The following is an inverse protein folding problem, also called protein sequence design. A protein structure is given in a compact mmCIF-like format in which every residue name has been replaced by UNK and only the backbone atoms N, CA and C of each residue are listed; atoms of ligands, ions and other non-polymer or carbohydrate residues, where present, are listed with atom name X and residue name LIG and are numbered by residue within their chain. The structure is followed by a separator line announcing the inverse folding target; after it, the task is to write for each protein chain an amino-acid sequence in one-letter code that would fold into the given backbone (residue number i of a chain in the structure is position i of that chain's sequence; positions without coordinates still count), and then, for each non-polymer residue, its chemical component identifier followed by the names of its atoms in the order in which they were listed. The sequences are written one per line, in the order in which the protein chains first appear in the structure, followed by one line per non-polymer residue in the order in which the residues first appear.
data_IF_604167285708
#
_entry.id   IF_604167285708
#
_cell.length_a   1.000
_cell.length_b   1.000
_cell.length_c   1.000
_cell.angle_alpha   90.00
_cell.angle_beta   90.00
_cell.angle_gamma   90.00
#
_symmetry.space_group_name_H-M   'P 1'
#
loop_
_entity.id
_entity.type
_entity.pdbx_description
1 polymer ?
#
# COMPACT_ATOMS: atom_id res chain seq x y z
N UNK A 1 -20.36 28.50 6.95
CA UNK A 1 -19.78 27.87 7.36
C UNK A 1 -18.42 26.57 6.47
N UNK A 2 -17.66 26.57 7.01
CA UNK A 2 -16.16 26.56 6.45
C UNK A 2 -16.82 24.47 6.37
N UNK A 3 -16.46 24.09 4.89
CA UNK A 3 -16.46 22.50 4.70
C UNK A 3 -14.97 22.38 5.25
N UNK A 4 -14.82 20.77 6.09
CA UNK A 4 -13.51 20.46 6.33
C UNK A 4 -13.12 20.03 4.20
N UNK A 5 -11.90 20.10 4.13
CA UNK A 5 -11.53 19.09 2.55
C UNK A 5 -11.80 17.90 3.08
N UNK A 6 -12.05 16.92 2.03
CA UNK A 6 -12.46 15.62 1.93
C UNK A 6 -10.80 15.10 2.18
N UNK A 7 -10.43 13.62 3.35
CA UNK A 7 -8.83 13.42 3.34
C UNK A 7 -8.67 12.62 1.75
N UNK A 8 -7.56 13.07 2.05
CA UNK A 8 -6.88 12.68 0.94
C UNK A 8 -5.80 11.40 0.85
N UNK A 9 -5.13 11.75 2.29
CA UNK A 9 -4.04 10.76 2.21
C UNK A 9 -4.50 9.68 3.54
N UNK A 10 -4.16 8.40 3.00
CA UNK A 10 -4.85 7.20 4.38
C UNK A 10 -3.54 6.50 4.82
N UNK A 11 -3.21 5.90 5.49
CA UNK A 11 -2.08 4.91 6.56
C UNK A 11 -2.82 4.05 6.74
N UNK A 12 -2.37 3.03 6.05
CA UNK A 12 -2.90 1.19 6.33
C UNK A 12 -1.86 0.78 7.06
N UNK A 13 -2.02 -0.05 7.95
CA UNK A 13 -1.50 -1.12 8.64
C UNK A 13 -2.07 -2.57 8.10
N UNK A 14 -1.23 -3.13 7.32
CA UNK A 14 -1.67 -5.01 7.32
C UNK A 14 -0.84 -5.58 8.27
N UNK A 15 -1.34 -6.94 9.05
CA UNK A 15 -0.61 -7.98 9.58
C UNK A 15 0.57 -8.19 9.15
N UNK A 16 0.64 -8.38 7.98
CA UNK A 16 1.90 -8.85 6.84
C UNK A 16 2.00 -8.42 5.20
N UNK A 17 2.73 -8.53 4.65
CA UNK A 17 2.74 -8.31 3.23
C UNK A 17 2.02 -9.14 2.51
N UNK A 18 1.71 -10.65 2.95
CA UNK A 18 0.91 -11.01 2.28
C UNK A 18 -0.50 -10.78 2.63
N UNK A 19 -1.09 -9.67 3.11
CA UNK A 19 -2.26 -9.50 2.93
C UNK A 19 -2.78 -8.44 2.22
N UNK A 20 -1.59 -8.39 1.28
CA UNK A 20 -1.91 -6.95 0.55
C UNK A 20 -2.73 -7.42 -0.87
N UNK A 21 -2.83 -8.69 -1.31
CA UNK A 21 -3.69 -8.58 -2.22
C UNK A 21 -5.09 -8.79 -2.19
N UNK A 22 -5.16 -9.21 -0.77
CA UNK A 22 -6.63 -9.13 -0.21
C UNK A 22 -6.96 -7.99 -0.05
N UNK A 23 -6.56 -7.27 1.16
CA UNK A 23 -6.89 -6.02 1.52
C UNK A 23 -7.00 -5.03 0.56
N UNK A 24 -5.87 -4.56 -0.33
CA UNK A 24 -5.81 -3.68 -1.62
C UNK A 24 -6.12 -4.43 -2.65
N UNK A 25 -7.11 -5.54 -2.93
CA UNK A 25 -7.49 -5.83 -4.19
C UNK A 25 -7.97 -5.36 -5.01
N UNK A 26 -8.67 -4.01 -4.44
CA UNK A 26 -9.58 -2.79 -5.45
C UNK A 26 -8.49 -2.05 -6.37
N UNK A 27 -7.11 -2.16 -5.95
CA UNK A 27 -5.77 -1.76 -6.42
C UNK A 27 -5.03 -2.41 -7.38
N UNK A 28 -5.74 -4.03 -7.41
CA UNK A 28 -4.74 -4.75 -8.61
C UNK A 28 -5.14 -4.86 -9.34
N UNK A 29 -4.58 -4.78 -10.54
CA UNK A 29 -4.58 -5.04 -11.60
C UNK A 29 -4.42 -6.36 -12.69
N UNK A 30 -5.33 -6.93 -13.19
CA UNK A 30 -4.98 -7.88 -14.03
C UNK A 30 -5.23 -8.03 -15.65
N UNK A 31 -4.26 -8.40 -16.54
CA UNK A 31 -3.75 -8.22 -17.85
C UNK A 31 -4.70 -9.39 -18.40
N UNK A 32 -5.70 -8.96 -19.38
CA UNK A 32 -6.40 -10.55 -20.04
C UNK A 32 -5.86 -10.17 -21.60
N UNK A 33 -6.37 -11.58 -22.06
CA UNK A 33 -6.08 -11.45 -23.87
C UNK A 33 -7.08 -11.99 -23.79
N UNK A 34 -7.80 -12.29 -25.66
CA UNK A 34 -8.95 -12.87 -25.53
C UNK A 34 -8.33 -13.33 -27.24
N UNK A 35 -8.88 -14.33 -27.32
CA UNK A 35 -8.09 -15.51 -27.81
C UNK A 35 -9.46 -16.23 -28.76
N UNK A 36 -9.89 -15.85 -29.80
CA UNK A 36 -10.82 -16.49 -30.92
C UNK A 36 -10.56 -17.69 -31.82
N UNK A 37 -11.20 -18.27 -31.46
CA UNK A 37 -11.26 -19.88 -32.51
C UNK A 37 -11.69 -19.70 -33.74
N UNK A 38 -10.72 -19.79 -34.98
CA UNK A 38 -11.09 -19.66 -35.96
C UNK A 38 -12.18 -20.53 -36.63
N UNK A 39 -12.53 -21.87 -36.40
CA UNK A 39 -13.22 -22.39 -36.58
C UNK A 39 -14.64 -22.31 -36.24
N UNK A 40 -14.36 -21.84 -34.77
CA UNK A 40 -15.52 -22.22 -33.73
C UNK A 40 -16.03 -20.32 -33.66
N UNK A 41 -15.16 -19.64 -33.74
CA UNK A 41 -15.59 -18.09 -33.35
C UNK A 41 -15.60 -17.98 -31.61
N UNK A 42 -15.49 -19.06 -31.30
CA UNK A 42 -15.62 -19.03 -29.74
C UNK A 42 -14.49 -18.62 -29.16
N UNK A 43 -14.69 -17.77 -28.00
CA UNK A 43 -13.80 -16.55 -27.41
C UNK A 43 -13.47 -17.23 -25.94
N UNK A 44 -12.22 -16.99 -25.85
CA UNK A 44 -11.63 -16.97 -24.53
C UNK A 44 -10.65 -16.27 -23.56
N UNK A 45 -10.65 -16.01 -22.69
CA UNK A 45 -10.10 -15.19 -21.93
C UNK A 45 -9.46 -15.56 -20.93
N UNK A 46 -8.03 -15.21 -21.48
CA UNK A 46 -6.76 -15.81 -20.57
C UNK A 46 -6.06 -14.76 -20.01
N UNK A 47 -5.62 -15.18 -19.09
CA UNK A 47 -4.76 -14.27 -17.58
C UNK A 47 -3.24 -14.29 -18.42
N UNK A 48 -2.75 -13.28 -18.63
CA UNK A 48 -1.31 -13.25 -18.98
C UNK A 48 -0.24 -12.72 -18.33
N UNK A 49 -0.35 -12.26 -17.23
CA UNK A 49 0.67 -12.08 -15.81
C UNK A 49 -0.30 -12.41 -14.73
N UNK A 50 0.42 -12.40 -13.43
CA UNK A 50 -0.15 -12.50 -12.49
C UNK A 50 -0.60 -10.80 -11.85
N UNK A 51 -1.81 -11.11 -11.24
CA UNK A 51 -2.23 -9.95 -10.71
C UNK A 51 -0.99 -8.90 -10.29
N UNK A 52 -1.75 -7.60 -10.53
CA UNK A 52 -0.33 -6.77 -9.63
C UNK A 52 -0.95 -5.24 -9.79
N UNK A 53 -0.07 -4.72 -8.51
CA UNK A 53 -0.99 -3.14 -8.38
C UNK A 53 -0.33 -2.69 -8.69
N UNK A 54 -0.33 -1.18 -9.28
CA UNK A 54 -0.72 -0.18 -9.93
C UNK A 54 0.13 0.93 -8.63
N UNK A 55 1.48 1.42 -8.45
CA UNK A 55 2.07 2.56 -7.24
C UNK A 55 1.43 3.72 -7.59
N UNK A 56 1.04 4.19 -8.77
CA UNK A 56 0.87 5.20 -9.39
C UNK A 56 -0.19 5.11 -10.61
N UNK A 57 -0.96 6.34 -10.52
CA UNK A 57 -2.17 6.53 -11.90
C UNK A 57 -2.76 7.85 -11.87
N UNK A 58 -3.67 8.02 -12.70
CA UNK A 58 -4.48 9.05 -12.58
C UNK A 58 -5.00 8.99 -11.56
N UNK A 59 -5.44 8.49 -10.80
CA UNK A 59 -6.58 8.40 -9.38
C UNK A 59 -5.90 8.24 -8.39
N UNK A 60 -4.35 7.60 -8.07
CA UNK A 60 -4.02 7.81 -6.59
C UNK A 60 -2.91 7.22 -7.32
N UNK A 61 -1.87 7.29 -5.67
CA UNK A 61 -0.20 6.89 -5.46
C UNK A 61 -0.88 6.25 -4.26
N UNK A 62 0.32 5.40 -4.70
CA UNK A 62 0.40 4.17 -3.18
C UNK A 62 1.79 4.11 -2.89
N UNK A 63 2.29 4.25 -1.50
CA UNK A 63 3.76 4.49 -1.09
C UNK A 63 3.99 3.26 -0.48
N UNK A 64 4.40 2.24 -0.81
CA UNK A 64 4.93 1.20 0.08
C UNK A 64 5.60 0.96 1.04
N UNK A 65 5.59 1.44 2.57
CA UNK A 65 6.61 1.92 3.35
C UNK A 65 7.36 0.38 4.26
N UNK A 66 6.27 -0.46 4.19
CA UNK A 66 7.07 -2.10 4.66
C UNK A 66 7.02 -1.83 6.58
N UNK A 67 8.04 -2.31 6.39
CA UNK A 67 7.91 -2.12 8.34
C UNK A 67 9.04 -1.11 8.62
N UNK A 68 8.28 -0.51 9.59
CA UNK A 68 9.33 0.79 10.30
C UNK A 68 9.67 0.09 11.28
N UNK A 69 11.09 0.81 11.31
CA UNK A 69 11.50 0.84 13.03
C UNK A 69 11.71 2.13 13.66
N UNK A 70 12.25 1.87 15.18
CA UNK A 70 12.28 2.69 16.15
C UNK A 70 13.05 2.90 16.76
N UNK A 71 13.80 3.67 17.31
CA UNK A 71 14.53 3.72 18.33
C UNK A 71 13.94 3.12 19.65
N UNK A 72 14.80 1.87 20.28
CA UNK A 72 14.27 1.15 21.46
C UNK A 72 14.65 2.23 22.79
N UNK A 73 15.24 3.06 22.46
CA UNK A 73 16.01 3.99 23.81
C UNK A 73 17.21 3.20 24.20
N UNK A 74 17.76 2.07 23.68
CA UNK A 74 18.98 1.80 23.96
C UNK A 74 20.24 2.28 22.74
N UNK A 75 21.50 2.28 22.94
CA UNK A 75 23.05 2.66 22.13
C UNK A 75 23.92 1.55 22.47
N UNK A 76 23.95 1.12 21.17
CA UNK A 76 24.43 -0.09 20.79
C UNK A 76 26.15 0.38 20.08
N UNK A 77 27.21 -0.52 20.52
CA UNK A 77 28.68 -0.16 20.00
C UNK A 77 28.64 -0.62 18.97
N UNK A 78 29.04 -0.29 17.89
CA UNK A 78 29.63 -1.20 16.62
C UNK A 78 31.05 -1.64 16.99
N UNK A 79 32.14 -2.69 15.76
CA UNK A 79 33.24 -3.18 15.63
C UNK A 79 34.31 -1.93 15.61
N UNK A 80 33.98 -0.38 15.48
CA UNK A 80 35.07 -0.04 15.39
C UNK A 80 35.09 1.48 17.04
N UNK A 81 33.95 0.88 17.68
CA UNK A 81 33.88 1.76 19.10
C UNK A 81 32.68 3.13 18.76
N UNK A 82 32.04 2.90 17.53
CA UNK A 82 31.01 4.15 17.06
C UNK A 82 29.63 3.70 17.74
N UNK A 83 29.11 4.84 18.44
CA UNK A 83 27.82 4.75 18.92
C UNK A 83 26.49 4.98 18.22
N UNK A 84 25.58 4.09 18.07
CA UNK A 84 24.19 3.86 17.34
C UNK A 84 22.78 3.73 17.77
N UNK A 85 22.41 4.05 17.89
CA UNK A 85 20.82 3.88 18.48
C UNK A 85 20.09 2.66 18.17
N UNK A 86 20.04 1.71 18.89
CA UNK A 86 19.15 0.71 18.66
C UNK A 86 17.64 0.92 18.17
N UNK A 87 17.17 0.32 16.63
CA UNK A 87 16.55 0.36 16.16
C UNK A 87 15.37 -1.09 16.35
N UNK A 88 14.10 -1.08 16.47
CA UNK A 88 13.47 -2.55 17.01
C UNK A 88 12.33 -2.40 15.59
N UNK A 89 11.76 -2.94 14.98
CA UNK A 89 10.32 -3.06 14.23
C UNK A 89 9.22 -2.83 15.20
N UNK A 90 8.29 -1.94 14.29
CA UNK A 90 6.98 -1.73 14.58
C UNK A 90 6.43 -3.40 13.81
N UNK A 91 5.34 -3.40 15.34
CA UNK A 91 4.07 -4.60 14.46
C UNK A 91 3.38 -3.99 13.10
N UNK A 92 3.57 -4.90 11.68
CA UNK A 92 2.54 -4.81 10.24
C UNK A 92 3.67 -4.29 9.29
N UNK A 93 2.68 -4.60 8.43
CA UNK A 93 3.32 -3.83 7.03
C UNK A 93 2.53 -2.31 6.78
N UNK A 94 3.18 -1.63 6.81
CA UNK A 94 2.57 -0.02 6.09
C UNK A 94 2.92 0.19 5.44
N UNK A 95 1.19 0.93 4.56
CA UNK A 95 1.09 1.39 3.23
C UNK A 95 0.53 2.55 3.17
N UNK A 96 1.14 3.66 2.50
CA UNK A 96 0.59 5.17 2.45
C UNK A 96 -0.39 5.20 1.12
N UNK A 97 -1.77 5.48 1.07
CA UNK A 97 -2.72 6.03 0.07
C UNK A 97 -3.01 7.61 -0.19
N UNK A 98 -2.36 8.14 -1.59
CA UNK A 98 -3.04 9.25 -2.11
C UNK A 98 -4.17 9.04 -2.77
N UNK A 99 -5.18 9.65 -2.23
CA UNK A 99 -6.12 10.00 -3.57
C UNK A 99 -6.15 11.52 -4.50
N UNK A 100 -5.84 10.92 -5.50
CA UNK A 100 -5.35 12.20 -6.73
C UNK A 100 -7.65 12.67 -6.99
N UNK A 101 -8.03 12.05 -6.99
CA UNK A 101 -9.45 12.01 -7.16
C UNK A 101 -10.23 11.24 -6.41
N UNK A 102 -11.72 11.15 -6.69
CA UNK A 102 -12.83 10.46 -6.23
C UNK A 102 -13.20 8.94 -6.55
N UNK A 103 -12.21 8.74 -8.01
CA UNK A 103 -12.48 7.38 -8.19
C UNK A 103 -12.59 6.12 -7.20
N UNK A 104 -11.75 5.89 -6.50
CA UNK A 104 -10.76 4.84 -5.08
C UNK A 104 -11.54 5.58 -4.30
N UNK A 105 -12.32 6.51 -3.70
CA UNK A 105 -12.68 7.26 -2.20
C UNK A 105 -13.61 6.12 -1.48
N UNK A 106 -14.49 5.72 -2.38
CA UNK A 106 -14.99 4.34 -1.44
C UNK A 106 -14.60 3.33 -0.96
N UNK A 107 -13.63 2.81 -1.65
CA UNK A 107 -13.11 1.63 -1.24
C UNK A 107 -12.13 2.15 -0.74
N UNK A 108 -11.09 3.07 -0.75
CA UNK A 108 -9.77 3.57 0.51
C UNK A 108 -10.39 3.67 1.58
N UNK A 109 -11.55 4.48 1.77
CA UNK A 109 -12.11 4.36 3.12
C UNK A 109 -12.62 3.01 3.64
N UNK A 110 -12.88 2.27 3.05
CA UNK A 110 -13.73 0.77 3.70
C UNK A 110 -12.50 0.41 4.00
N UNK A 111 -11.18 0.20 3.48
CA UNK A 111 -9.95 -0.03 4.06
C UNK A 111 -9.78 0.62 4.92
N UNK A 112 -9.62 1.77 4.78
CA UNK A 112 -9.09 2.84 6.22
C UNK A 112 -10.22 2.28 7.85
N UNK A 113 -11.16 2.27 7.33
CA UNK A 113 -12.26 1.71 8.98
C UNK A 113 -11.34 0.66 9.05
N UNK A 114 -11.34 -0.05 8.78
CA UNK A 114 -10.60 -1.32 8.81
C UNK A 114 -9.28 -1.95 9.17
N UNK A 115 -8.31 -0.97 8.64
CA UNK A 115 -6.63 -0.90 8.67
C UNK A 115 -6.09 -0.28 8.79
N UNK A 116 -7.03 1.20 8.91
CA UNK A 116 -6.42 2.61 9.10
C UNK A 116 -5.43 2.87 10.35
N UNK A 117 -4.48 3.40 10.36
CA UNK A 117 -3.63 3.63 11.40
C UNK A 117 -2.89 5.21 11.35
N UNK A 118 -2.24 5.33 12.33
CA UNK A 118 -2.06 6.94 12.68
C UNK A 118 -0.09 6.66 12.19
N UNK A 119 0.52 7.27 11.51
CA UNK A 119 2.03 7.09 11.23
C UNK A 119 2.75 7.27 12.88
N UNK A 120 2.91 6.37 13.16
CA UNK A 120 4.06 6.38 14.43
C UNK A 120 5.40 7.24 13.92
N UNK A 121 5.93 7.45 12.84
CA UNK A 121 6.80 7.95 12.21
C UNK A 121 6.58 9.13 10.89
N UNK A 122 6.06 10.74 11.49
CA UNK A 122 6.02 10.77 10.43
C UNK A 122 6.37 11.22 9.14
N UNK A 123 8.20 11.01 9.83
CA UNK A 123 9.01 11.16 8.97
C UNK A 123 8.77 10.17 7.26
N UNK A 124 8.17 9.10 7.63
CA UNK A 124 8.27 7.98 6.21
C UNK A 124 6.91 8.17 5.76
N UNK A 125 5.78 9.52 5.73
CA UNK A 125 4.95 9.75 5.28
C UNK A 125 4.92 10.43 4.14
N UNK A 126 4.87 9.64 3.05
CA UNK A 126 5.24 10.56 1.51
C UNK A 126 6.83 11.03 1.70
N UNK A 127 7.37 10.28 0.69
CA UNK A 127 8.85 10.83 0.40
C UNK A 127 9.25 11.81 -0.65
#
# INVERSE_FOLDING_TARGET
MEETPPKTDFYIKLASEADMPTVLAPFYHQDTETLVDDETGEETVINVCDPYMLLSCADYAIDIIGIISKPTGNILTDADGNEYPEQAPLDGWHINIRLLNDTFREVTEAIDLTNGTSPETPSRVWL
#
